data_IF_874273704579
#
_entry.id   IF_874273704579
#
_cell.length_a   1.000
_cell.length_b   1.000
_cell.length_c   1.000
_cell.angle_alpha   90.00
_cell.angle_beta   90.00
_cell.angle_gamma   90.00
#
_symmetry.space_group_name_H-M   'P 1'
#
loop_
_entity.id
_entity.type
_entity.pdbx_description
1 polymer ?
#
# COMPACT_ATOMS: atom_id res chain seq x y z
N UNK A 1 6.36 -6.26 -31.94
CA UNK A 1 5.71 -6.21 -33.39
C UNK A 1 6.59 -6.05 -34.50
N UNK A 2 7.37 -5.94 -34.36
CA UNK A 2 8.65 -5.48 -35.73
C UNK A 2 8.70 -6.61 -36.46
N UNK A 3 8.06 -7.88 -36.41
CA UNK A 3 8.13 -9.27 -36.62
C UNK A 3 7.21 -9.42 -38.01
N UNK A 4 6.39 -8.65 -37.91
CA UNK A 4 5.08 -8.75 -39.16
C UNK A 4 5.36 -8.19 -40.43
N UNK A 5 6.11 -7.38 -40.48
CA UNK A 5 6.57 -6.56 -41.54
C UNK A 5 8.02 -6.84 -42.05
N UNK A 6 8.77 -7.96 -41.48
CA UNK A 6 9.85 -8.88 -42.04
C UNK A 6 9.53 -9.64 -43.58
N UNK A 7 10.29 -8.52 -44.64
CA UNK A 7 10.99 -8.75 -45.43
C UNK A 7 10.78 -7.85 -46.51
N UNK A 8 9.94 -6.88 -46.32
CA UNK A 8 9.69 -5.45 -47.40
C UNK A 8 10.28 -4.31 -46.91
N UNK A 9 11.09 -3.87 -45.55
CA UNK A 9 11.49 -2.87 -45.26
C UNK A 9 13.17 -2.49 -45.77
N UNK A 10 13.51 -1.83 -46.30
CA UNK A 10 14.76 -1.16 -47.05
C UNK A 10 15.24 0.53 -46.28
N UNK A 11 14.10 1.45 -45.64
CA UNK A 11 14.16 2.26 -44.61
C UNK A 11 13.42 2.61 -43.49
N UNK A 12 14.10 3.49 -42.58
CA UNK A 12 13.64 4.02 -41.17
C UNK A 12 14.24 5.65 -40.85
N UNK A 13 13.62 6.27 -40.59
CA UNK A 13 13.79 7.36 -40.29
C UNK A 13 12.95 7.61 -38.77
N UNK A 14 13.99 7.92 -37.87
CA UNK A 14 13.77 8.02 -36.80
C UNK A 14 13.51 9.54 -36.06
N UNK A 15 12.54 10.38 -35.37
CA UNK A 15 12.43 11.39 -34.59
C UNK A 15 11.83 11.44 -33.40
N UNK A 16 13.13 11.97 -32.76
CA UNK A 16 13.29 12.28 -31.12
C UNK A 16 11.64 12.90 -30.61
N UNK A 17 11.30 12.74 -30.02
CA UNK A 17 9.82 12.61 -29.18
C UNK A 17 10.38 13.70 -27.75
N UNK A 18 11.54 13.03 -26.99
CA UNK A 18 11.54 13.75 -25.72
C UNK A 18 13.08 13.01 -25.39
N UNK A 19 14.08 13.12 -24.07
CA UNK A 19 15.26 12.45 -23.80
C UNK A 19 15.16 11.05 -24.31
N UNK A 20 14.23 10.12 -24.06
CA UNK A 20 13.99 8.64 -23.66
C UNK A 20 13.13 8.25 -25.17
N UNK A 21 12.37 8.97 -25.79
CA UNK A 21 11.20 8.50 -26.64
C UNK A 21 11.48 8.73 -28.11
N UNK A 22 11.70 7.84 -29.07
CA UNK A 22 11.96 7.96 -30.36
C UNK A 22 10.64 7.21 -31.17
N UNK A 23 10.27 8.39 -32.57
CA UNK A 23 9.07 7.80 -33.46
C UNK A 23 9.95 7.02 -34.41
N UNK A 24 9.63 5.75 -34.77
CA UNK A 24 10.21 5.15 -36.25
C UNK A 24 9.20 4.88 -37.25
N UNK A 25 9.53 5.66 -38.25
CA UNK A 25 9.08 5.39 -39.58
C UNK A 25 9.71 4.61 -40.34
N UNK A 26 8.87 3.63 -40.74
CA UNK A 26 9.55 2.20 -42.00
C UNK A 26 8.91 2.94 -43.42
N UNK A 27 9.67 2.42 -44.23
CA UNK A 27 9.90 2.98 -45.92
C UNK A 27 9.95 1.47 -46.58
N UNK A 28 9.24 0.96 -47.28
CA UNK A 28 9.61 -0.18 -48.40
C UNK A 28 10.86 -0.39 -48.97
N UNK A 29 11.18 -1.31 -49.32
CA UNK A 29 12.12 -1.83 -50.32
C UNK A 29 11.76 -1.19 -52.03
N UNK A 30 12.49 -0.43 -52.76
CA UNK A 30 12.16 0.30 -54.40
C UNK A 30 13.18 -0.78 -54.99
N UNK A 31 13.13 -1.63 -55.55
CA UNK A 31 13.38 -2.14 -56.82
C UNK A 31 13.97 -0.53 -57.71
N UNK A 32 15.15 -0.33 -57.90
CA UNK A 32 16.10 0.59 -58.78
C UNK A 32 16.85 -0.05 -59.55
N UNK A 33 16.38 -0.04 -60.88
CA UNK A 33 17.21 -0.34 -61.72
C UNK A 33 18.64 0.61 -61.91
N UNK A 34 19.53 0.13 -61.79
CA UNK A 34 20.91 1.03 -62.14
C UNK A 34 21.55 0.45 -63.45
N UNK A 35 21.70 1.36 -64.29
CA UNK A 35 22.04 1.30 -65.62
C UNK A 35 24.12 1.86 -65.53
N UNK A 36 25.06 0.60 -65.69
CA UNK A 36 26.28 0.61 -65.80
C UNK A 36 26.66 0.89 -66.80
N UNK A 37 27.80 1.37 -67.20
CA UNK A 37 28.43 1.58 -68.35
C UNK A 37 29.06 0.22 -69.06
N UNK A 38 29.04 -0.58 -68.07
CA UNK A 38 29.71 -2.04 -69.03
C UNK A 38 29.59 -3.27 -67.59
N UNK A 39 29.61 -3.95 -68.03
CA UNK A 39 29.48 -5.51 -66.94
C UNK A 39 30.11 -5.23 -65.87
N UNK A 40 30.50 -5.04 -65.02
CA UNK A 40 31.26 -5.69 -64.08
C UNK A 40 32.72 -6.59 -63.85
N UNK A 41 32.10 -7.26 -64.60
CA UNK A 41 33.31 -8.85 -64.37
C UNK A 41 33.60 -8.72 -65.56
N UNK A 42 34.92 -8.42 -65.89
CA UNK A 42 35.74 -8.80 -67.47
C UNK A 42 36.27 -10.05 -67.19
N UNK A 43 35.81 -11.02 -68.29
CA UNK A 43 36.79 -12.43 -68.33
C UNK A 43 37.80 -11.86 -68.95
N UNK A 44 39.19 -12.03 -68.86
CA UNK A 44 40.66 -11.94 -69.31
C UNK A 44 40.63 -13.20 -70.05
N UNK A 45 41.00 -13.36 -71.85
CA UNK A 45 40.83 -14.68 -72.72
C UNK A 45 42.36 -14.43 -73.04
N UNK A 46 43.32 -15.47 -72.63
CA UNK A 46 44.47 -15.90 -73.76
C UNK A 46 45.68 -15.81 -72.36
N UNK A 47 46.76 -16.07 -72.60
CA UNK A 47 47.82 -16.28 -72.07
C UNK A 47 48.84 -15.92 -72.67
N UNK A 48 50.21 -14.91 -72.01
CA UNK A 48 51.42 -14.39 -71.86
C UNK A 48 51.05 -12.75 -72.62
N UNK A 49 51.85 -12.15 -73.61
CA UNK A 49 51.79 -10.58 -74.20
C UNK A 49 50.15 -10.71 -74.62
N UNK A 50 49.94 -11.63 -75.14
CA UNK A 50 48.56 -11.24 -76.18
C UNK A 50 47.44 -11.69 -75.36
N UNK A 51 47.35 -11.21 -74.32
CA UNK A 51 46.49 -11.46 -72.91
C UNK A 51 45.53 -10.29 -73.72
N UNK A 52 43.97 -10.67 -74.13
CA UNK A 52 43.14 -9.50 -74.50
C UNK A 52 41.82 -9.02 -73.57
N UNK A 53 41.12 -8.49 -73.07
CA UNK A 53 39.66 -8.17 -72.67
C UNK A 53 39.12 -8.33 -73.49
N UNK A 54 38.10 -9.16 -74.12
CA UNK A 54 36.89 -9.32 -75.00
C UNK A 54 35.70 -8.81 -74.34
N UNK A 55 34.76 -8.83 -74.26
CA UNK A 55 34.39 -8.32 -76.00
C UNK A 55 35.04 -6.66 -75.92
N UNK A 56 35.28 -6.00 -76.96
CA UNK A 56 35.81 -4.65 -77.48
C UNK A 56 34.56 -3.99 -78.01
N UNK A 57 33.03 -4.47 -77.54
CA UNK A 57 32.21 -4.04 -78.36
C UNK A 57 30.97 -4.03 -77.07
N UNK A 58 30.99 -3.60 -75.74
CA UNK A 58 30.41 -3.08 -74.66
C UNK A 58 30.05 -2.02 -74.01
N UNK A 59 29.46 -1.28 -75.10
CA UNK A 59 28.62 0.12 -75.45
C UNK A 59 27.68 -0.32 -74.79
N UNK A 60 26.89 -1.60 -74.69
CA UNK A 60 25.68 -2.22 -73.92
C UNK A 60 25.84 -1.77 -72.74
N UNK A 61 24.71 -0.67 -72.30
CA UNK A 61 24.42 -0.27 -70.87
C UNK A 61 23.38 -2.24 -70.16
N UNK A 62 24.44 -2.17 -69.12
CA UNK A 62 24.05 -3.19 -68.29
C UNK A 62 23.30 -2.79 -67.67
N UNK A 63 21.93 -3.28 -67.20
CA UNK A 63 20.66 -3.10 -66.24
C UNK A 63 21.12 -4.13 -65.00
N UNK A 64 21.14 -3.66 -63.98
CA UNK A 64 21.37 -4.79 -62.71
C UNK A 64 19.65 -3.87 -62.23
N UNK A 65 19.09 -4.70 -60.92
CA UNK A 65 17.89 -4.60 -60.59
C UNK A 65 18.51 -4.67 -58.77
N UNK A 66 18.83 -3.39 -58.53
CA UNK A 66 19.43 -3.41 -56.88
C UNK A 66 18.24 -3.72 -56.17
N UNK A 67 18.02 -4.77 -55.43
CA UNK A 67 17.41 -4.71 -54.04
C UNK A 67 17.40 -4.09 -52.55
N UNK A 68 16.67 -4.07 -51.50
CA UNK A 68 17.19 -3.81 -50.32
C UNK A 68 17.50 -2.07 -50.23
N UNK A 69 16.99 -1.11 -50.76
CA UNK A 69 17.14 0.23 -50.96
C UNK A 69 16.08 0.89 -50.77
N UNK A 70 16.14 2.08 -50.02
CA UNK A 70 14.72 3.47 -50.60
C UNK A 70 15.12 4.25 -50.58
N UNK A 71 14.26 4.60 -51.14
CA UNK A 71 14.11 6.46 -51.79
C UNK A 71 14.45 7.05 -50.03
N UNK A 72 15.40 8.07 -50.39
CA UNK A 72 16.26 8.95 -49.36
C UNK A 72 15.12 9.50 -48.95
N UNK A 73 15.20 9.99 -47.73
CA UNK A 73 13.80 11.25 -47.21
C UNK A 73 14.33 12.19 -47.27
N UNK A 74 13.56 13.12 -47.78
CA UNK A 74 13.16 14.14 -48.05
C UNK A 74 12.67 15.36 -46.70
N UNK A 75 13.67 16.85 -46.86
CA UNK A 75 13.30 17.54 -45.73
C UNK A 75 12.10 17.89 -45.12
N UNK A 76 11.30 17.53 -46.12
CA UNK A 76 9.53 17.78 -45.92
C UNK A 76 8.88 16.86 -45.94
N UNK A 77 9.28 15.62 -46.16
CA UNK A 77 8.95 14.33 -45.22
C UNK A 77 9.56 14.22 -43.91
N UNK A 78 10.65 14.68 -43.67
CA UNK A 78 10.83 14.69 -41.55
C UNK A 78 10.14 15.73 -41.04
N UNK A 79 9.81 16.95 -41.76
CA UNK A 79 8.43 18.30 -41.10
C UNK A 79 7.57 17.35 -41.14
N UNK A 80 6.76 16.57 -42.20
CA UNK A 80 5.67 16.36 -41.91
C UNK A 80 5.50 14.87 -40.71
N UNK A 81 6.63 14.11 -40.54
CA UNK A 81 7.06 13.22 -39.65
C UNK A 81 6.49 13.63 -38.35
N UNK A 82 7.14 15.09 -37.88
CA UNK A 82 7.28 16.07 -36.38
C UNK A 82 5.76 16.16 -36.60
N UNK A 83 4.84 17.08 -37.69
CA UNK A 83 3.72 17.63 -37.48
C UNK A 83 2.81 16.33 -37.02
N UNK A 84 3.01 15.27 -37.78
CA UNK A 84 1.98 14.44 -37.51
C UNK A 84 1.86 13.38 -36.42
N UNK A 85 3.46 13.52 -35.38
CA UNK A 85 3.58 13.24 -34.06
C UNK A 85 3.05 14.52 -32.79
N UNK A 86 3.41 15.69 -33.34
CA UNK A 86 2.52 17.03 -33.31
C UNK A 86 0.95 16.74 -33.11
N UNK A 87 0.19 16.67 -33.81
CA UNK A 87 -0.91 16.37 -34.19
C UNK A 87 -1.35 15.13 -33.05
N UNK A 88 -1.15 13.91 -33.56
CA UNK A 88 -1.18 12.58 -32.16
C UNK A 88 -1.36 13.40 -31.11
N UNK A 89 0.02 13.64 -30.41
CA UNK A 89 0.16 14.55 -29.18
C UNK A 89 -0.61 15.67 -28.71
N UNK A 90 -1.55 16.24 -29.96
CA UNK A 90 -2.43 17.34 -29.65
C UNK A 90 -4.04 16.57 -29.13
N UNK A 91 -4.23 15.14 -29.61
CA UNK A 91 -5.16 14.49 -29.80
C UNK A 91 -5.86 14.42 -28.37
N UNK A 92 -6.87 14.97 -28.18
CA UNK A 92 -8.04 14.94 -26.60
C UNK A 92 -7.42 13.60 -25.90
N UNK A 93 -7.52 12.71 -26.55
CA UNK A 93 -7.41 11.24 -26.40
C UNK A 93 -6.54 10.72 -25.47
N UNK A 94 -5.25 10.92 -25.84
CA UNK A 94 -3.99 11.00 -25.30
C UNK A 94 -3.63 11.81 -24.35
N UNK A 95 -4.01 13.09 -24.46
CA UNK A 95 -3.69 14.22 -22.87
C UNK A 95 -4.92 13.69 -22.03
N UNK A 96 -5.89 13.25 -22.63
CA UNK A 96 -6.77 12.55 -21.17
C UNK A 96 -6.45 11.16 -20.76
N UNK A 97 -5.91 10.28 -21.06
CA UNK A 97 -4.99 8.98 -21.06
C UNK A 97 -4.33 9.89 -20.15
N UNK A 98 -3.04 10.42 -20.48
CA UNK A 98 -2.11 10.68 -19.26
C UNK A 98 -2.57 11.56 -18.16
N UNK A 99 -3.18 12.54 -18.66
CA UNK A 99 -3.69 12.99 -17.09
C UNK A 99 -4.97 12.25 -16.43
N UNK A 100 -5.34 11.25 -16.69
CA UNK A 100 -6.00 10.04 -16.05
C UNK A 100 -5.08 9.14 -15.53
N UNK A 101 -3.71 9.13 -15.91
CA UNK A 101 -2.75 7.84 -15.29
C UNK A 101 -1.95 9.01 -14.10
N UNK A 102 -1.53 9.70 -14.80
CA UNK A 102 -0.89 10.81 -13.46
C UNK A 102 -1.74 11.35 -12.08
N UNK A 103 -3.39 11.46 -12.56
CA UNK A 103 -4.33 11.67 -11.30
C UNK A 103 -4.02 10.55 -10.60
N UNK A 104 -4.26 9.18 -11.45
CA UNK A 104 -4.46 8.30 -10.40
C UNK A 104 -3.41 7.92 -9.48
N UNK A 105 -2.40 8.51 -10.26
CA UNK A 105 -1.05 8.29 -9.82
C UNK A 105 -0.49 8.92 -8.48
N UNK A 106 -0.88 10.31 -8.78
CA UNK A 106 -1.11 11.22 -7.64
C UNK A 106 -1.77 10.97 -6.43
N UNK A 107 -2.79 9.91 -7.16
CA UNK A 107 -3.83 9.87 -5.74
C UNK A 107 -3.32 8.75 -4.68
N UNK A 108 -2.72 8.23 -5.12
CA UNK A 108 -1.70 6.66 -5.08
C UNK A 108 -0.63 7.14 -4.13
N UNK A 109 0.11 8.06 -4.04
CA UNK A 109 1.03 8.77 -3.80
C UNK A 109 0.94 9.77 -2.87
N UNK A 110 -0.57 10.23 -2.67
CA UNK A 110 -1.04 10.94 -1.58
C UNK A 110 -1.47 10.38 -0.68
N UNK A 111 -2.55 8.76 -0.84
CA UNK A 111 -2.62 7.75 0.38
C UNK A 111 -1.64 6.86 0.27
N UNK A 112 -0.40 6.90 0.03
CA UNK A 112 0.74 6.17 0.81
C UNK A 112 1.27 7.17 1.57
N UNK A 113 1.29 8.65 1.23
CA UNK A 113 1.97 9.83 1.99
C UNK A 113 1.17 9.83 3.55
N UNK A 114 -0.34 9.59 3.13
CA UNK A 114 -1.32 9.37 4.18
C UNK A 114 -0.80 8.58 5.40
N UNK A 115 -0.64 7.14 4.93
CA UNK A 115 -0.68 5.69 5.63
C UNK A 115 0.72 6.05 5.76
N UNK A 116 1.88 6.46 5.41
CA UNK A 116 3.08 6.66 5.75
C UNK A 116 3.08 7.78 6.93
N UNK A 117 2.83 8.50 7.34
CA UNK A 117 2.12 9.64 8.25
C UNK A 117 1.83 9.01 9.32
N UNK A 118 0.49 8.37 8.96
CA UNK A 118 -0.04 7.82 10.22
C UNK A 118 0.61 6.60 10.92
N UNK A 119 1.34 5.77 10.53
CA UNK A 119 2.75 5.37 10.77
C UNK A 119 3.49 5.78 11.72
N UNK A 120 4.22 6.59 11.36
CA UNK A 120 5.53 7.49 11.68
C UNK A 120 5.13 8.19 13.16
N UNK A 121 3.33 8.10 12.76
CA UNK A 121 3.21 9.12 14.26
C UNK A 121 3.15 7.59 15.33
N UNK A 122 2.58 6.64 14.61
CA UNK A 122 2.34 5.12 15.88
C UNK A 122 3.27 5.31 16.37
N UNK A 123 4.54 4.89 15.55
CA UNK A 123 5.98 4.69 16.17
C UNK A 123 6.06 6.15 17.13
N UNK A 124 5.90 7.34 17.15
CA UNK A 124 5.89 8.21 17.94
C UNK A 124 5.52 8.10 19.24
N UNK A 125 4.16 7.63 19.15
CA UNK A 125 2.94 7.39 20.21
C UNK A 125 3.95 6.34 20.58
N UNK A 126 4.34 5.21 20.56
CA UNK A 126 4.99 4.21 20.78
C UNK A 126 5.94 4.26 21.29
N UNK A 127 7.15 4.53 21.14
CA UNK A 127 7.79 5.11 22.03
C UNK A 127 7.81 5.88 23.04
N UNK A 128 7.03 7.36 22.97
CA UNK A 128 6.93 7.90 23.94
C UNK A 128 6.36 7.35 25.11
N UNK A 129 4.80 6.32 25.03
CA UNK A 129 4.16 5.66 26.16
C UNK A 129 5.32 4.50 26.26
N UNK A 130 6.20 4.03 25.78
CA UNK A 130 7.23 2.71 26.18
C UNK A 130 7.85 3.51 27.28
N UNK A 131 8.61 4.52 27.07
CA UNK A 131 8.97 5.58 28.12
C UNK A 131 8.77 5.90 28.96
N UNK A 132 7.32 6.01 29.25
CA UNK A 132 6.55 6.04 30.56
C UNK A 132 6.12 4.80 31.15
N UNK A 133 6.31 3.94 30.45
CA UNK A 133 5.92 2.29 31.27
C UNK A 133 6.92 1.84 31.80
N UNK A 134 8.37 2.19 31.01
CA UNK A 134 9.56 1.14 31.40
C UNK A 134 10.50 1.78 32.93
N UNK A 135 10.97 0.41 33.32
CA UNK A 135 11.34 0.96 35.08
C UNK A 135 13.01 0.72 34.28
N UNK A 136 13.69 0.87 33.51
CA UNK A 136 14.75 0.84 32.89
C UNK A 136 14.83 1.43 31.12
N UNK A 137 16.45 2.32 30.70
CA UNK A 137 16.22 2.10 29.65
C UNK A 137 16.18 0.47 28.71
N UNK A 138 16.86 -0.90 29.06
CA UNK A 138 16.92 -2.01 28.33
C UNK A 138 15.77 -2.10 28.44
N UNK A 139 14.60 -2.22 29.06
CA UNK A 139 13.04 -2.32 29.59
C UNK A 139 12.55 -1.99 27.86
N UNK A 140 13.06 -0.22 28.45
CA UNK A 140 12.31 0.65 26.87
C UNK A 140 12.62 0.19 25.81
N UNK A 141 13.94 -0.40 25.42
CA UNK A 141 14.12 -0.69 23.91
C UNK A 141 13.45 -2.03 23.60
N UNK A 142 13.78 -2.84 24.62
CA UNK A 142 13.06 -4.52 24.01
C UNK A 142 11.37 -4.30 24.15
N UNK A 143 10.65 -3.30 24.76
CA UNK A 143 9.25 -2.78 24.78
C UNK A 143 8.64 -2.48 23.37
N UNK A 144 10.15 -1.06 23.11
CA UNK A 144 9.39 -0.73 22.16
C UNK A 144 9.92 -0.99 20.50
N UNK A 145 10.39 -2.03 20.85
CA UNK A 145 10.77 -2.86 19.38
C UNK A 145 10.04 -4.25 19.49
N UNK A 146 9.70 -4.34 20.85
CA UNK A 146 8.29 -5.86 20.18
C UNK A 146 6.84 -4.85 19.69
N UNK A 147 6.95 -3.85 19.76
CA UNK A 147 5.69 -3.50 19.55
C UNK A 147 5.83 -2.39 18.15
N UNK A 148 7.11 -2.20 17.73
CA UNK A 148 7.40 -1.90 16.47
C UNK A 148 6.98 -3.51 15.28
N UNK A 149 7.84 -4.35 16.02
CA UNK A 149 7.83 -5.76 14.58
C UNK A 149 6.39 -6.13 14.64
N UNK A 150 5.73 -5.78 15.97
CA UNK A 150 4.12 -6.51 15.50
C UNK A 150 3.29 -5.11 14.74
N UNK A 151 3.44 -4.47 14.51
CA UNK A 151 3.20 -2.81 13.93
C UNK A 151 3.29 -3.61 12.63
N UNK A 152 4.90 -3.36 12.38
CA UNK A 152 5.37 -3.87 11.04
C UNK A 152 5.19 -5.51 10.27
N UNK A 153 4.86 -6.25 11.32
CA UNK A 153 4.38 -7.24 10.49
C UNK A 153 2.42 -7.39 10.01
N UNK A 154 1.92 -6.86 10.89
CA UNK A 154 0.54 -5.93 10.55
C UNK A 154 0.49 -5.66 9.04
N UNK A 155 1.56 -4.79 8.94
CA UNK A 155 1.53 -3.95 7.72
C UNK A 155 2.28 -5.35 6.81
N UNK A 156 3.16 -5.93 7.13
CA UNK A 156 3.72 -6.80 5.75
C UNK A 156 2.58 -7.91 5.67
N UNK A 157 1.29 -8.13 6.25
CA UNK A 157 0.23 -8.93 6.27
C UNK A 157 -0.40 -8.21 5.07
N UNK A 158 -0.70 -7.08 5.40
CA UNK A 158 -1.37 -6.14 4.19
C UNK A 158 -0.89 -5.72 2.85
N UNK A 159 0.12 -5.85 2.83
CA UNK A 159 1.05 -5.48 1.51
C UNK A 159 1.33 -6.86 0.95
N UNK A 160 1.83 -7.87 1.46
CA UNK A 160 1.46 -9.00 0.62
C UNK A 160 0.13 -9.81 0.43
N UNK A 161 -1.01 -9.34 0.49
CA UNK A 161 -2.40 -9.53 0.02
C UNK A 161 -3.01 -8.29 -0.26
N UNK A 162 -2.66 -7.57 -1.08
CA UNK A 162 -3.10 -6.85 -1.44
C UNK A 162 -5.13 -6.78 -2.19
N UNK A 163 -5.58 -7.56 -2.49
CA UNK A 163 -6.59 -8.01 -2.72
C UNK A 163 -7.31 -9.07 -1.58
N UNK A 164 -6.25 -9.61 -0.79
CA UNK A 164 -7.45 -10.01 0.51
C UNK A 164 -7.00 -9.54 1.89
N UNK A 165 -7.99 -8.74 2.51
CA UNK A 165 -8.22 -8.27 3.50
C UNK A 165 -7.50 -8.99 5.11
N UNK A 166 -6.76 -8.39 5.51
CA UNK A 166 -5.77 -9.15 6.73
C UNK A 166 -6.57 -9.53 7.47
N UNK A 167 -6.99 -10.98 8.06
CA UNK A 167 -8.14 -11.36 8.46
C UNK A 167 -7.86 -11.43 9.83
N UNK A 168 -8.52 -11.07 10.51
CA UNK A 168 -8.56 -11.08 12.57
C UNK A 168 -7.83 -12.29 12.58
N UNK A 169 -8.31 -13.67 12.06
CA UNK A 169 -7.79 -14.73 12.50
C UNK A 169 -6.06 -14.86 12.10
N UNK A 170 -5.72 -14.14 11.37
CA UNK A 170 -4.28 -14.23 10.71
C UNK A 170 -3.45 -13.51 11.53
N UNK A 171 -3.78 -12.38 12.21
CA UNK A 171 -3.53 -11.52 13.18
C UNK A 171 -3.14 -12.53 14.62
N UNK A 172 -4.33 -13.09 14.92
CA UNK A 172 -4.43 -13.85 16.41
C UNK A 172 -3.55 -15.05 15.98
N UNK A 173 -3.09 -15.68 15.02
CA UNK A 173 -2.73 -16.71 14.90
C UNK A 173 -0.95 -16.61 15.02
N UNK A 174 -0.89 -15.47 14.51
CA UNK A 174 0.57 -15.04 14.17
C UNK A 174 1.22 -14.44 15.43
N UNK A 175 0.29 -13.83 16.63
CA UNK A 175 0.83 -13.23 17.58
C UNK A 175 0.88 -14.84 18.76
N UNK A 176 -0.24 -15.37 18.51
CA UNK A 176 -0.42 -16.39 19.32
C UNK A 176 1.52 -17.54 19.12
N UNK A 177 1.21 -17.63 18.06
CA UNK A 177 2.45 -18.31 17.95
C UNK A 177 3.75 -17.87 18.38
N UNK A 178 3.91 -16.36 18.64
CA UNK A 178 4.92 -16.07 18.45
C UNK A 178 4.98 -15.95 20.05
N UNK A 179 3.92 -15.92 21.03
CA UNK A 179 4.09 -15.85 22.21
C UNK A 179 3.71 -17.47 23.22
N UNK A 180 3.36 -18.16 22.27
CA UNK A 180 3.20 -20.04 23.02
C UNK A 180 3.79 -21.05 21.88
N UNK A 181 4.48 -20.86 20.94
CA UNK A 181 4.97 -21.33 19.87
C UNK A 181 3.78 -22.34 19.26
N UNK A 182 4.43 -23.94 19.60
CA UNK A 182 3.47 -24.79 18.51
C UNK A 182 3.12 -25.07 20.24
N UNK A 183 2.18 -24.54 20.77
CA UNK A 183 1.63 -25.26 21.89
C UNK A 183 0.33 -25.35 21.53
N UNK A 184 -1.01 -26.48 22.09
CA UNK A 184 -2.06 -26.01 21.85
C UNK A 184 -2.71 -25.21 22.90
N UNK A 185 -2.35 -24.47 23.56
CA UNK A 185 -2.34 -23.55 25.02
C UNK A 185 -3.49 -22.72 24.38
N UNK A 186 -3.67 -21.97 23.16
CA UNK A 186 -3.82 -20.91 22.37
C UNK A 186 -4.97 -21.37 21.46
N UNK A 187 -5.78 -21.19 21.62
CA UNK A 187 -7.09 -21.82 20.60
C UNK A 187 -8.04 -20.65 19.92
N UNK A 188 -7.92 -20.41 18.77
CA UNK A 188 -8.53 -19.52 18.05
C UNK A 188 -9.93 -19.85 16.76
N UNK A 189 -11.04 -20.10 17.51
CA UNK A 189 -12.43 -20.60 16.69
C UNK A 189 -12.93 -19.62 16.16
N UNK A 190 -13.79 -19.34 14.94
CA UNK A 190 -14.52 -18.63 14.76
C UNK A 190 -14.39 -18.12 12.97
N UNK A 191 -15.45 -17.47 12.28
CA UNK A 191 -15.52 -17.66 11.01
C UNK A 191 -14.14 -16.39 10.65
N UNK A 192 -13.58 -16.53 9.64
CA UNK A 192 -12.57 -15.40 9.05
C UNK A 192 -13.41 -14.53 8.24
N UNK A 193 -12.70 -13.09 9.17
CA UNK A 193 -13.17 -11.87 8.81
C UNK A 193 -12.11 -11.03 8.49
N UNK A 194 -12.71 -9.96 7.57
CA UNK A 194 -11.28 -9.37 7.23
C UNK A 194 -11.59 -7.72 7.84
N UNK A 195 -10.32 -6.72 8.24
CA UNK A 195 -10.37 -5.88 8.59
C UNK A 195 -9.78 -5.07 7.59
N UNK A 196 -10.40 -3.50 7.71
CA UNK A 196 -10.06 -2.49 7.54
C UNK A 196 -8.88 -1.78 7.08
N UNK A 197 -7.86 -1.93 6.27
CA UNK A 197 -6.46 -1.39 6.09
C UNK A 197 -6.17 -0.47 7.02
N UNK A 198 -7.11 0.34 7.10
CA UNK A 198 -6.96 1.33 8.42
C UNK A 198 -6.47 1.33 9.70
N UNK A 199 -7.05 0.24 10.34
CA UNK A 199 -7.18 -0.03 11.69
C UNK A 199 -6.90 -1.82 12.18
N UNK A 200 -6.43 -1.73 11.42
CA UNK A 200 -4.88 -3.29 11.15
C UNK A 200 -3.95 -3.60 12.09
N UNK A 201 -3.28 -1.93 12.07
CA UNK A 201 -2.31 -2.18 12.35
C UNK A 201 -2.61 -1.22 13.85
N UNK A 202 -3.32 -1.21 14.04
CA UNK A 202 -3.55 -1.04 15.68
C UNK A 202 -4.76 -2.05 16.19
N UNK A 203 -5.09 -3.15 15.88
CA UNK A 203 -5.61 -3.96 15.75
C UNK A 203 -4.55 -4.77 16.74
N UNK A 204 -3.81 -5.41 15.49
CA UNK A 204 -2.56 -6.10 15.70
C UNK A 204 -1.89 -5.18 16.98
N UNK A 205 -1.57 -4.24 17.18
CA UNK A 205 -1.16 -4.27 18.42
C UNK A 205 -1.54 -4.02 19.88
N UNK A 206 -3.06 -3.67 19.80
CA UNK A 206 -3.88 -4.44 20.96
C UNK A 206 -4.31 -5.93 20.84
N UNK A 207 -3.79 -7.07 20.07
CA UNK A 207 -3.81 -8.33 20.15
C UNK A 207 -2.61 -8.43 20.47
N UNK A 208 -1.69 -7.71 20.28
CA UNK A 208 -0.16 -7.65 21.26
C UNK A 208 0.19 -7.53 22.58
N UNK A 209 -0.34 -6.72 22.99
CA UNK A 209 -0.79 -6.59 24.34
C UNK A 209 -1.38 -7.03 25.00
N UNK A 210 -2.42 -7.97 24.34
CA UNK A 210 -3.47 -8.84 25.43
C UNK A 210 -2.50 -10.48 25.69
N UNK A 211 -1.66 -10.02 23.99
CA UNK A 211 -0.67 -12.07 23.98
C UNK A 211 -0.17 -11.87 25.10
N UNK A 212 0.95 -10.44 25.54
CA UNK A 212 2.09 -9.69 26.35
C UNK A 212 1.68 -10.36 27.83
N UNK A 213 0.20 -9.33 27.88
CA UNK A 213 -0.34 -9.72 29.46
C UNK A 213 -0.19 -11.44 29.60
N UNK A 214 -1.36 -11.88 28.88
CA UNK A 214 -1.93 -13.61 29.17
C UNK A 214 0.10 -14.02 29.47
N UNK A 215 0.98 -13.75 28.73
CA UNK A 215 2.25 -14.49 29.19
C UNK A 215 3.05 -13.60 30.09
N UNK A 216 3.00 -12.61 30.94
CA UNK A 216 3.96 -12.04 31.88
C UNK A 216 2.90 -12.09 32.93
N UNK A 217 1.89 -12.23 32.82
CA UNK A 217 0.81 -12.30 34.05
C UNK A 217 -0.56 -13.36 34.27
N UNK A 218 -0.94 -13.54 33.18
CA UNK A 218 -1.75 -14.18 32.73
C UNK A 218 -1.76 -15.88 32.56
N UNK A 219 -2.68 -16.29 31.80
CA UNK A 219 -2.93 -17.78 31.48
C UNK A 219 -1.36 -18.38 31.03
N UNK A 220 -1.02 -17.47 30.27
CA UNK A 220 0.56 -18.16 29.20
C UNK A 220 1.88 -17.82 30.57
N UNK A 221 1.53 -17.56 31.60
CA UNK A 221 2.89 -17.51 32.14
C UNK A 221 3.31 -18.91 32.69
N UNK A 222 2.20 -19.75 33.46
CA UNK A 222 2.15 -20.83 33.89
C UNK A 222 2.26 -22.31 33.35
N UNK A 223 2.26 -23.16 33.28
CA UNK A 223 2.49 -24.17 32.08
C UNK A 223 1.07 -25.24 31.70
N UNK A 224 0.03 -25.20 32.85
CA UNK A 224 -1.36 -25.53 32.87
C UNK A 224 -2.30 -24.29 31.89
N UNK A 225 -1.64 -23.13 32.34
CA UNK A 225 -2.88 -22.07 31.83
C UNK A 225 -2.99 -22.38 30.18
N UNK A 226 -4.42 -21.90 29.60
CA UNK A 226 -4.78 -21.81 28.20
C UNK A 226 -5.23 -20.57 28.25
N UNK A 227 -5.67 -20.11 26.92
CA UNK A 227 -6.27 -18.71 26.34
C UNK A 227 -7.14 -19.53 24.82
N UNK A 228 -8.45 -19.17 25.23
CA UNK A 228 -9.53 -19.82 24.33
C UNK A 228 -9.88 -18.03 24.21
N UNK A 229 -10.14 -17.87 22.41
CA UNK A 229 -10.18 -16.67 21.80
C UNK A 229 -11.46 -17.39 21.00
N UNK A 230 -12.82 -17.08 20.87
CA UNK A 230 -13.43 -16.65 20.03
C UNK A 230 -13.84 -16.11 19.37
N UNK A 231 -14.35 -15.78 18.17
CA UNK A 231 -14.85 -14.88 16.79
C UNK A 231 -16.29 -15.21 16.83
N UNK A 232 -16.93 -14.48 16.90
CA UNK A 232 -18.50 -14.47 16.39
C UNK A 232 -18.47 -13.25 15.55
N UNK A 233 -19.40 -13.41 14.41
CA UNK A 233 -20.43 -12.43 13.50
C UNK A 233 -22.07 -12.44 13.82
N UNK A 234 -22.70 -11.29 14.79
CA UNK A 234 -24.23 -11.29 14.96
C UNK A 234 -24.13 -10.00 14.27
N UNK A 235 -25.29 -9.81 13.22
CA UNK A 235 -25.71 -8.19 12.89
C UNK A 235 -24.81 -7.59 11.81
N UNK A 236 -23.57 -8.17 11.55
CA UNK A 236 -22.66 -7.58 11.22
C UNK A 236 -21.68 -6.93 12.00
N UNK A 237 -21.77 -7.14 13.44
CA UNK A 237 -20.74 -6.58 14.31
C UNK A 237 -20.02 -7.93 14.78
N UNK A 238 -18.26 -7.64 14.38
CA UNK A 238 -17.60 -8.50 15.22
C UNK A 238 -17.63 -8.16 16.73
N UNK A 239 -17.76 -9.84 17.31
CA UNK A 239 -17.08 -10.16 18.57
C UNK A 239 -16.15 -10.57 18.72
N UNK A 240 -14.78 -10.62 19.50
CA UNK A 240 -14.31 -11.00 19.59
C UNK A 240 -14.15 -11.32 21.66
N UNK A 241 -14.02 -12.85 22.20
CA UNK A 241 -14.06 -13.37 23.51
C UNK A 241 -12.71 -13.75 23.51
N UNK A 242 -11.73 -13.25 24.39
CA UNK A 242 -10.42 -13.46 25.16
C UNK A 242 -10.89 -14.05 26.34
N UNK A 243 -10.96 -15.62 26.67
CA UNK A 243 -10.84 -16.23 27.60
C UNK A 243 -9.33 -17.18 27.81
N UNK A 244 -8.68 -16.20 29.34
CA UNK A 244 -7.84 -16.95 29.85
C UNK A 244 -8.50 -17.34 31.03
N UNK A 245 -7.98 -19.28 31.21
CA UNK A 245 -8.33 -19.91 31.86
C UNK A 245 -6.64 -20.84 33.02
N UNK A 246 -6.61 -21.46 33.77
CA UNK A 246 -5.63 -22.23 34.92
C UNK A 246 -4.84 -21.38 34.85
N UNK A 247 -4.84 -20.18 34.85
CA UNK A 247 -3.21 -18.95 35.10
C UNK A 247 -3.31 -18.67 36.41
N UNK A 248 -2.51 -17.99 36.81
CA UNK A 248 -2.19 -17.39 38.19
C UNK A 248 -3.84 -16.79 38.76
N UNK A 249 -3.55 -16.79 40.09
CA UNK A 249 -4.94 -15.67 40.45
C UNK A 249 -4.70 -14.01 39.86
N UNK A 250 -6.00 -13.60 39.47
CA UNK A 250 -6.09 -12.55 38.83
C UNK A 250 -6.62 -11.38 39.75
N UNK A 251 -5.83 -10.32 39.98
CA UNK A 251 -6.06 -9.11 40.32
C UNK A 251 -6.29 -8.02 39.87
N UNK A 252 -7.49 -7.04 39.48
CA UNK A 252 -7.45 -5.49 38.69
C UNK A 252 -6.14 -4.97 39.06
N UNK A 253 -5.46 -4.36 38.28
CA UNK A 253 -4.15 -4.02 37.66
C UNK A 253 -4.02 -2.67 39.14
N UNK A 254 -3.88 -2.42 39.64
CA UNK A 254 -3.34 -0.90 40.08
C UNK A 254 -2.74 0.43 39.59
N UNK A 255 -2.13 0.14 38.56
CA UNK A 255 -1.37 0.55 37.59
C UNK A 255 -1.73 1.04 36.55
N UNK A 256 -2.06 1.48 35.34
CA UNK A 256 -2.21 1.62 33.91
C UNK A 256 -1.18 1.53 33.52
N UNK A 257 -1.18 0.35 32.73
CA UNK A 257 0.16 0.09 31.73
C UNK A 257 -0.69 0.82 30.58
N UNK A 258 0.41 0.76 29.29
CA UNK A 258 0.39 0.88 27.70
C UNK A 258 -1.22 -0.10 27.67
N UNK A 259 -0.79 -1.11 27.70
CA UNK A 259 -2.25 -1.99 27.20
C UNK A 259 -3.37 -1.67 27.78
N UNK A 260 -3.66 -1.44 28.83
CA UNK A 260 -4.38 -0.68 29.27
C UNK A 260 -4.67 0.69 28.78
N UNK A 261 -3.83 1.63 28.64
CA UNK A 261 -4.42 2.35 28.17
C UNK A 261 -4.52 2.84 26.07
N UNK A 262 -3.88 2.14 25.86
CA UNK A 262 -4.14 1.14 24.37
C UNK A 262 -5.71 0.86 24.27
N UNK A 263 -6.20 -0.36 25.08
CA UNK A 263 -7.76 -0.74 24.92
C UNK A 263 -8.56 0.54 25.22
N UNK A 264 -7.97 1.43 26.30
CA UNK A 264 -9.53 1.92 26.53
C UNK A 264 -9.66 3.14 26.29
N UNK A 265 -8.48 3.67 25.18
CA UNK A 265 -8.85 4.49 24.07
C UNK A 265 -9.22 4.03 22.77
N UNK A 266 -7.97 3.62 21.85
CA UNK A 266 -7.99 2.77 19.93
C UNK A 266 -9.25 2.15 20.62
N UNK A 267 -10.16 1.37 21.35
CA UNK A 267 -11.16 0.56 20.78
C UNK A 267 -12.13 1.80 21.10
N UNK A 268 -12.67 2.65 21.61
CA UNK A 268 -14.02 3.32 21.23
C UNK A 268 -13.40 4.33 20.46
N UNK A 269 -12.15 4.80 19.83
CA UNK A 269 -12.31 6.36 19.38
C UNK A 269 -11.40 5.30 17.98
N UNK A 270 -10.68 4.67 17.84
CA UNK A 270 -10.23 4.20 16.46
C UNK A 270 -11.29 3.26 15.77
N UNK A 271 -11.27 2.47 17.18
CA UNK A 271 -12.37 1.27 16.01
C UNK A 271 -13.82 1.64 16.37
N UNK A 272 -14.05 2.58 17.09
CA UNK A 272 -15.84 2.86 17.51
C UNK A 272 -16.41 1.89 18.07
N UNK A 273 -15.46 1.17 19.09
CA UNK A 273 -16.25 -0.51 19.42
C UNK A 273 -16.26 -0.30 20.58
N UNK A 274 -16.68 -1.29 21.74
CA UNK A 274 -16.43 -1.50 22.93
C UNK A 274 -15.62 -2.81 23.58
N UNK A 275 -14.80 -2.21 24.33
CA UNK A 275 -14.14 -3.15 25.11
C UNK A 275 -14.85 -3.37 26.50
N UNK A 276 -15.36 -4.59 27.13
CA UNK A 276 -15.48 -4.99 28.57
C UNK A 276 -14.18 -6.30 28.90
N UNK A 277 -14.32 -5.54 30.12
CA UNK A 277 -12.46 -6.48 30.81
C UNK A 277 -13.75 -6.97 31.91
N UNK A 278 -13.00 -8.29 32.45
CA UNK A 278 -13.50 -8.98 33.41
C UNK A 278 -12.38 -9.83 34.31
N UNK A 279 -11.81 -9.22 35.22
CA UNK A 279 -10.76 -9.78 36.36
C UNK A 279 -10.94 -10.78 37.65
N UNK A 280 -11.28 -11.73 37.05
CA UNK A 280 -12.21 -12.82 37.70
C UNK A 280 -11.67 -13.53 38.01
N UNK A 281 -11.23 -13.75 39.60
CA UNK A 281 -10.19 -14.41 40.30
C UNK A 281 -9.66 -16.14 39.61
N UNK A 282 -10.18 -16.17 39.04
CA UNK A 282 -10.34 -18.01 38.18
C UNK A 282 -9.57 -17.43 36.74
N UNK A 283 -9.68 -16.10 36.16
CA UNK A 283 -8.70 -16.03 35.05
C UNK A 283 -9.51 -14.77 34.30
N UNK A 284 -8.18 -13.94 34.11
CA UNK A 284 -9.01 -12.82 32.89
C UNK A 284 -9.82 -12.69 31.78
N UNK A 285 -10.72 -12.36 31.60
CA UNK A 285 -11.90 -12.23 30.85
C UNK A 285 -11.82 -11.07 29.52
N UNK A 286 -11.95 -11.01 28.61
CA UNK A 286 -12.52 -9.76 27.74
C UNK A 286 -13.38 -10.15 26.52
N UNK A 287 -13.98 -8.76 26.35
CA UNK A 287 -14.81 -9.18 25.13
C UNK A 287 -14.51 -7.50 24.60
N UNK A 288 -14.59 -7.62 23.23
CA UNK A 288 -14.07 -6.75 21.78
C UNK A 288 -15.08 -6.53 21.17
N UNK A 289 -15.73 -5.54 20.99
CA UNK A 289 -16.93 -5.73 19.78
C UNK A 289 -16.74 -4.80 19.00
N UNK A 290 -16.59 -4.67 17.79
CA UNK A 290 -16.04 -4.19 16.84
C UNK A 290 -17.56 -3.60 15.18
N UNK A 291 -17.92 -2.31 14.89
CA UNK A 291 -18.85 -2.50 14.33
C UNK A 291 -18.83 -2.99 12.69
N UNK A 292 -19.69 -2.99 12.06
CA UNK A 292 -19.78 -3.33 10.54
C UNK A 292 -19.19 -2.61 9.65
N UNK A 293 -18.76 -1.47 10.04
CA UNK A 293 -18.26 -0.48 9.46
C UNK A 293 -16.91 -0.77 8.79
N UNK A 294 -16.03 -1.63 9.75
CA UNK A 294 -14.67 -1.81 10.17
C UNK A 294 -14.10 -3.40 9.77
N UNK A 295 -15.38 -4.01 9.73
CA UNK A 295 -14.91 -5.41 9.15
C UNK A 295 -15.65 -5.44 7.69
N UNK A 296 -15.13 -6.48 6.88
CA UNK A 296 -15.81 -6.76 5.48
C UNK A 296 -15.75 -8.53 5.47
N UNK A 297 -16.81 -8.86 4.65
CA UNK A 297 -16.88 -10.11 4.67
C UNK A 297 -16.15 -10.30 4.06
N UNK A 298 -15.51 -11.82 3.78
CA UNK A 298 -14.52 -12.26 2.90
C UNK A 298 -14.86 -12.76 1.38
N UNK A 299 -16.43 -12.04 0.79
CA UNK A 299 -17.22 -12.87 -0.26
C UNK A 299 -17.25 -11.72 -1.13
N UNK A 300 -17.32 -10.54 -0.23
CA UNK A 300 -18.03 -9.26 -1.33
C UNK A 300 -16.65 -7.43 -1.08
N UNK A 301 -15.68 -8.06 -2.24
CA UNK A 301 -15.28 -7.08 -2.82
C UNK A 301 -15.45 -6.57 -3.99
N UNK A 302 -16.64 -7.17 -4.91
CA UNK A 302 -17.17 -6.19 -5.80
C UNK A 302 -17.89 -5.09 -5.72
N UNK A 303 -18.06 -4.58 -4.92
CA UNK A 303 -19.40 -3.49 -4.58
C UNK A 303 -18.22 -2.42 -3.55
N UNK A 304 -16.96 -2.51 -2.98
CA UNK A 304 -16.60 -1.15 -1.40
C UNK A 304 -16.08 -0.10 -2.19
N UNK A 305 -15.56 -0.09 -3.75
CA UNK A 305 -15.36 1.23 -4.27
C UNK A 305 -16.03 2.27 -4.47
N UNK A 306 -17.21 2.16 -4.10
CA UNK A 306 -18.24 3.15 -4.13
C UNK A 306 -19.13 3.86 -3.10
N UNK A 307 -18.62 3.22 -2.29
CA UNK A 307 -19.58 3.77 -0.96
C UNK A 307 -18.77 4.71 0.00
N UNK A 308 -17.94 5.60 0.06
CA UNK A 308 -17.88 6.79 0.67
C UNK A 308 -18.33 8.09 0.59
N UNK A 309 -19.60 8.16 0.54
CA UNK A 309 -20.66 9.31 0.72
C UNK A 309 -22.20 9.36 1.68
N UNK A 310 -22.14 9.97 2.73
CA UNK A 310 -23.27 9.46 3.11
C UNK A 310 -22.92 8.45 4.49
N UNK A 311 -23.34 8.71 5.87
CA UNK A 311 -24.42 10.00 6.53
C UNK A 311 -24.48 9.71 7.78
N UNK A 312 -24.06 10.71 8.35
CA UNK A 312 -24.78 11.45 9.27
C UNK A 312 -26.22 10.73 10.28
N UNK A 313 -26.34 11.17 11.72
CA UNK A 313 -27.08 11.55 12.51
C UNK A 313 -26.76 10.91 13.81
N UNK A 314 -26.66 11.71 14.61
CA UNK A 314 -27.47 12.60 15.66
C UNK A 314 -27.89 11.63 17.33
N UNK A 315 -27.88 12.41 18.21
CA UNK A 315 -27.57 13.83 18.85
C UNK A 315 -27.29 13.53 20.34
N UNK A 316 -27.10 14.64 21.47
CA UNK A 316 -27.67 15.49 22.93
C UNK A 316 -26.81 15.04 23.85
N UNK A 317 -26.48 15.77 24.39
CA UNK A 317 -26.44 17.21 25.53
C UNK A 317 -26.07 17.08 26.74
N UNK A 318 -25.26 17.99 27.68
CA UNK A 318 -25.32 19.38 27.98
C UNK A 318 -24.16 20.09 28.67
N UNK A 319 -24.26 20.95 28.43
CA UNK A 319 -23.38 22.09 29.53
C UNK A 319 -23.37 22.30 30.70
N UNK A 320 -21.97 22.79 30.93
CA UNK A 320 -21.71 24.12 31.92
C UNK A 320 -20.22 24.66 32.11
N UNK A 321 -19.68 25.42 31.82
CA UNK A 321 -19.06 27.05 32.83
C UNK A 321 -18.06 26.13 33.67
N UNK A 322 -16.70 26.75 33.59
CA UNK A 322 -15.74 27.58 33.93
C UNK A 322 -14.17 27.69 33.69
N UNK A 323 -13.49 28.66 32.97
CA UNK A 323 -12.42 28.62 32.74
C UNK A 323 -11.38 27.75 32.85
N UNK A 324 -11.13 26.91 32.16
CA UNK A 324 -9.83 26.58 31.94
C UNK A 324 -9.64 26.51 30.22
N UNK A 325 -8.15 26.22 30.19
CA UNK A 325 -7.41 26.52 28.50
C UNK A 325 -8.29 25.18 28.22
N UNK A 326 -9.59 25.53 27.16
CA UNK A 326 -9.99 24.32 26.12
C UNK A 326 -9.70 24.39 24.90
N UNK A 327 -8.90 23.28 24.53
CA UNK A 327 -9.20 22.94 23.08
C UNK A 327 -9.42 22.03 22.08
N UNK A 328 -9.67 22.17 21.15
CA UNK A 328 -10.84 21.09 20.02
C UNK A 328 -9.32 21.12 19.33
N UNK A 329 -8.98 19.76 19.38
CA UNK A 329 -7.90 18.91 18.46
C UNK A 329 -8.71 17.91 17.07
N UNK A 330 -8.49 18.48 16.04
CA UNK A 330 -8.89 18.00 15.12
C UNK A 330 -7.77 16.99 14.33
N UNK A 331 -7.95 15.90 14.59
CA UNK A 331 -6.73 14.76 13.96
C UNK A 331 -7.52 13.64 13.69
N UNK A 332 -7.07 13.02 12.89
CA UNK A 332 -7.81 11.68 11.68
C UNK A 332 -7.15 10.48 12.43
N UNK A 333 -6.11 10.81 13.05
CA UNK A 333 -5.14 9.27 13.81
C UNK A 333 -4.54 9.50 15.37
N UNK A 334 -6.20 8.69 15.77
CA UNK A 334 -6.03 8.71 17.27
C UNK A 334 -4.30 8.99 18.05
N UNK A 335 -2.98 8.13 17.57
CA UNK A 335 -1.84 8.32 18.32
C UNK A 335 -1.35 9.91 17.88
N UNK A 336 -1.86 10.39 17.03
CA UNK A 336 -1.30 11.76 16.68
C UNK A 336 -1.74 12.68 17.70
N UNK A 337 -3.46 12.47 17.91
CA UNK A 337 -4.30 13.22 19.00
C UNK A 337 -3.13 13.09 20.12
N UNK A 338 -3.20 11.52 20.52
CA UNK A 338 -2.88 11.49 21.78
C UNK A 338 -1.11 12.18 21.80
N UNK A 339 -0.71 12.13 21.19
CA UNK A 339 0.69 12.99 21.00
C UNK A 339 0.52 14.44 21.10
N UNK A 340 -0.49 15.04 20.64
CA UNK A 340 -0.45 15.99 20.70
C UNK A 340 -1.41 16.68 22.06
N UNK A 341 -2.40 16.07 22.76
CA UNK A 341 -3.21 15.88 24.24
C UNK A 341 -1.71 16.35 25.03
N UNK A 342 -0.80 14.89 25.19
CA UNK A 342 0.05 15.01 26.26
C UNK A 342 0.95 16.57 26.54
N UNK A 343 1.28 16.69 24.74
CA UNK A 343 1.92 18.34 24.54
C UNK A 343 1.08 19.06 25.28
N UNK A 344 -0.08 19.34 24.95
CA UNK A 344 -0.96 20.46 25.22
C UNK A 344 -1.33 20.39 26.75
N UNK A 345 -1.30 19.00 27.19
CA UNK A 345 -1.42 18.87 28.32
C UNK A 345 0.20 19.56 29.58
N UNK A 346 1.02 18.92 28.88
CA UNK A 346 2.51 19.58 29.55
C UNK A 346 2.48 21.30 29.56
N UNK A 347 1.81 21.76 28.96
CA UNK A 347 1.40 23.51 28.60
C UNK A 347 0.38 24.21 29.43
N UNK A 348 0.03 23.70 29.66
CA UNK A 348 -1.39 23.42 30.31
C UNK A 348 -2.89 23.64 30.23
N UNK A 349 -3.10 22.94 29.05
CA UNK A 349 -4.39 23.17 28.79
C UNK A 349 -4.83 21.79 29.50
N UNK A 350 -5.84 22.37 30.38
CA UNK A 350 -6.78 20.65 31.34
C UNK A 350 -7.87 20.32 30.44
N UNK A 351 -8.30 20.94 29.20
CA UNK A 351 -9.46 20.12 28.59
C UNK A 351 -9.23 19.82 27.00
N UNK A 352 -8.68 19.20 26.83
CA UNK A 352 -8.47 18.82 25.26
C UNK A 352 -9.30 17.59 24.80
N UNK A 353 -10.41 18.68 23.99
CA UNK A 353 -11.34 17.98 23.38
C UNK A 353 -10.86 17.07 21.56
N UNK A 354 -10.92 15.80 21.87
CA UNK A 354 -10.05 15.14 20.69
C UNK A 354 -11.68 15.07 19.38
N UNK A 355 -11.45 15.60 18.47
CA UNK A 355 -12.48 15.21 16.96
C UNK A 355 -11.62 14.26 15.75
N UNK A 356 -12.10 13.71 14.97
CA UNK A 356 -11.87 13.01 14.10
C UNK A 356 -12.13 13.55 12.70
N UNK A 357 -12.73 13.93 12.71
CA UNK A 357 -13.24 15.12 11.26
C UNK A 357 -12.94 16.33 11.44
N UNK A 358 -13.35 17.73 10.67
CA UNK A 358 -13.38 18.67 10.18
C UNK A 358 -14.73 19.13 10.27
N UNK A 359 -15.56 17.96 10.04
CA UNK A 359 -17.43 17.91 10.22
C UNK A 359 -17.51 18.04 12.02
N UNK A 360 -16.95 16.48 12.41
CA UNK A 360 -17.06 16.82 13.96
C UNK A 360 -16.91 18.14 14.82
N UNK A 361 -15.71 18.62 14.27
CA UNK A 361 -14.97 19.79 14.51
C UNK A 361 -15.73 20.93 15.02
N UNK A 362 -16.83 20.84 13.85
CA UNK A 362 -17.87 21.83 13.89
C UNK A 362 -18.75 21.54 14.55
N UNK A 363 -18.97 20.65 14.79
CA UNK A 363 -20.48 20.20 16.09
C UNK A 363 -19.38 20.47 17.14
N UNK A 364 -18.48 20.72 17.35
CA UNK A 364 -17.76 20.72 18.82
C UNK A 364 -17.90 22.26 19.18
N UNK A 365 -17.56 23.15 18.40
CA UNK A 365 -17.39 24.11 18.52
C UNK A 365 -19.11 25.01 18.29
#
# INVERSE_FOLDING_TARGET
>A
MVAAFGTEIAGMHLTPISNDNLVAFFRRDREQMTTWAGIPEKTIVGTGADARLRPRGSFAAYKETVRGTSAAWTQEQDRIASDVWSILMNSSEYKALIEKTTRQQKMLINELNHRIRNLLTLIRSLSRQSRATSSSIDDYVNTLEARIEAVANAHSLAVEEPEALVSVQSILQQEGRAHSGQSDRVRINGPKVGLQPEVTPIFALVIHELMTNATKYGSLSVSEGSLDIEIMLHEGRLKLFWTERDGPLVTPPTRMGFGSILLDNAVPNDFRGTILRDYARDGFKCVLELPSTLITDAVSQSDVLKRTASTTAERSSTLRDRATLSCLLVEDSFVVSMDTLATLNSVGFENVQIVNSSRDALQAI
#
